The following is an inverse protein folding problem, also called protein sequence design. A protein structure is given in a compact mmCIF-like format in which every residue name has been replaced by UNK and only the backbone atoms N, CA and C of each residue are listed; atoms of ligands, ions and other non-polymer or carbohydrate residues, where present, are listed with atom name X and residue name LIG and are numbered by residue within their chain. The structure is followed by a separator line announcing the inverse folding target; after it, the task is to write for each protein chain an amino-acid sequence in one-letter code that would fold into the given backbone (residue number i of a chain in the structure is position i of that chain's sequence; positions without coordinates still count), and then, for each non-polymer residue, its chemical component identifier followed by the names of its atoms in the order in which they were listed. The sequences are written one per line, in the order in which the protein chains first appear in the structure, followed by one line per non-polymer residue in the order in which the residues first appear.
data_IF_702969044525
#
_entry.id   IF_702969044525
#
_cell.length_a   1.000
_cell.length_b   1.000
_cell.length_c   1.000
_cell.angle_alpha   90.00
_cell.angle_beta   90.00
_cell.angle_gamma   90.00
#
_symmetry.space_group_name_H-M   'P 1'
#
loop_
_entity.id
_entity.type
_entity.pdbx_description
1 polymer ?
#
# COMPACT_ATOMS: atom_id res chain seq x y z
N UNK A 1 -6.63 4.19 3.95
CA UNK A 1 -7.02 3.04 3.24
C UNK A 1 -8.06 2.93 2.94
N UNK A 2 -9.32 3.49 3.70
CA UNK A 2 -10.73 3.97 3.15
C UNK A 2 -11.15 5.20 2.13
N UNK A 3 -10.00 5.51 2.26
CA UNK A 3 -10.52 7.13 0.86
C UNK A 3 -9.51 6.29 -0.26
N UNK A 4 -8.21 5.65 -0.35
CA UNK A 4 -8.05 5.39 -1.42
C UNK A 4 -8.78 3.92 -1.97
N UNK A 5 -9.12 3.37 -1.05
CA UNK A 5 -10.64 2.52 -2.10
C UNK A 5 -11.69 3.48 -2.63
N UNK A 6 -12.12 4.22 -2.03
CA UNK A 6 -12.79 5.05 -2.59
C UNK A 6 -12.70 5.30 -4.08
N UNK A 7 -11.59 6.51 -4.32
CA UNK A 7 -10.70 6.82 -5.10
C UNK A 7 -10.82 6.04 -6.36
N UNK A 8 -10.23 4.48 -6.02
CA UNK A 8 -10.07 3.43 -7.14
C UNK A 8 -10.81 2.10 -7.35
N UNK A 9 -12.29 2.59 -6.60
CA UNK A 9 -13.35 1.74 -7.05
C UNK A 9 -13.60 1.44 -8.06
N UNK A 10 -14.13 0.64 -8.73
CA UNK A 10 -14.75 0.86 -9.99
C UNK A 10 -16.48 0.73 -9.57
N UNK A 11 -16.66 0.46 -9.13
CA UNK A 11 -18.39 0.41 -8.38
C UNK A 11 -18.59 -0.18 -6.90
N UNK A 12 -19.54 0.20 -5.98
CA UNK A 12 -19.88 0.55 -4.79
C UNK A 12 -19.72 -1.02 -4.06
N UNK A 13 -18.81 -0.93 -3.58
CA UNK A 13 -18.27 -1.86 -2.54
C UNK A 13 -16.84 -2.59 -2.89
N UNK A 14 -16.41 -2.43 -3.94
CA UNK A 14 -15.23 -2.71 -4.84
C UNK A 14 -13.98 -2.62 -4.02
N UNK A 15 -13.98 -3.60 -2.81
CA UNK A 15 -12.63 -3.17 -2.41
C UNK A 15 -11.05 -5.03 -3.16
N UNK A 16 -11.37 -4.44 -4.18
CA UNK A 16 -10.88 -6.26 -4.61
C UNK A 16 -10.03 -5.96 -5.88
N UNK A 17 -10.63 -4.93 -6.69
CA UNK A 17 -10.13 -4.91 -7.96
C UNK A 17 -8.61 -4.68 -8.29
N UNK A 18 -7.92 -4.80 -9.05
CA UNK A 18 -6.52 -4.74 -9.99
C UNK A 18 -6.39 -3.03 -9.13
N UNK A 19 -6.80 -2.03 -9.80
CA UNK A 19 -6.71 -1.12 -9.37
C UNK A 19 -6.60 -0.69 -8.15
N UNK A 20 -7.84 -1.14 -7.36
CA UNK A 20 -7.64 -0.89 -5.34
C UNK A 20 -6.89 -1.44 -4.78
N UNK A 21 -6.56 -2.81 -5.31
CA UNK A 21 -5.05 -3.64 -4.54
C UNK A 21 -3.64 -2.89 -4.85
N UNK A 22 -3.62 -2.00 -6.28
CA UNK A 22 -2.06 -1.47 -6.90
C UNK A 22 -2.02 -0.01 -5.74
N UNK A 23 -3.41 0.32 -5.88
CA UNK A 23 -3.13 1.75 -5.26
C UNK A 23 -3.10 1.38 -3.31
N UNK A 24 -3.43 0.37 -2.72
CA UNK A 24 -3.25 -0.11 -1.43
C UNK A 24 -2.01 -0.59 -1.33
N UNK A 25 -1.31 -0.77 -2.27
CA UNK A 25 -0.18 -1.64 -1.88
C UNK A 25 1.30 -0.13 -2.59
N UNK A 26 1.09 0.57 -3.25
CA UNK A 26 1.88 1.75 -3.51
C UNK A 26 1.54 2.71 -2.35
N UNK A 27 0.40 2.88 -1.90
CA UNK A 27 0.55 3.98 -0.36
C UNK A 27 0.97 3.23 1.08
N UNK A 28 1.10 1.70 0.87
CA UNK A 28 1.90 1.02 2.04
C UNK A 28 3.50 0.94 2.17
N UNK A 29 3.72 1.06 0.44
CA UNK A 29 5.03 1.07 -0.07
C UNK A 29 5.44 2.47 0.45
N UNK A 30 5.00 3.62 -0.22
CA UNK A 30 5.42 4.86 0.13
C UNK A 30 5.49 5.19 1.76
N UNK A 31 4.47 4.90 2.67
CA UNK A 31 4.57 5.28 4.05
C UNK A 31 5.79 4.58 4.83
N UNK A 32 6.42 3.17 4.11
CA UNK A 32 7.15 2.25 4.78
C UNK A 32 8.49 3.14 4.50
N UNK A 33 8.74 3.61 2.84
CA UNK A 33 9.92 4.33 2.27
C UNK A 33 11.20 5.04 3.43
N UNK A 34 10.04 5.53 4.34
CA UNK A 34 10.46 6.28 5.36
C UNK A 34 11.45 5.14 6.31
N UNK A 35 10.22 4.57 6.49
CA UNK A 35 10.85 3.62 7.64
C UNK A 35 12.34 2.97 7.42
N UNK A 36 12.87 2.34 6.15
CA UNK A 36 13.49 2.19 5.29
C UNK A 36 14.72 2.83 5.70
N UNK A 37 14.68 3.81 5.61
CA UNK A 37 15.85 4.73 4.98
C UNK A 37 16.12 5.35 6.82
N UNK A 38 15.51 5.15 7.62
CA UNK A 38 16.07 5.04 9.33
C UNK A 38 16.52 4.06 9.62
N UNK A 39 16.00 2.66 9.45
CA UNK A 39 16.29 1.22 10.31
C UNK A 39 16.85 0.50 8.96
N UNK A 40 18.01 0.63 8.39
CA UNK A 40 18.32 0.29 7.44
C UNK A 40 19.02 -1.30 7.54
N UNK A 41 18.89 -2.07 8.52
CA UNK A 41 19.12 -3.17 9.04
C UNK A 41 17.87 -4.13 9.10
N UNK A 42 16.94 -3.38 8.44
CA UNK A 42 15.41 -4.03 9.05
C UNK A 42 15.10 -4.90 7.57
N UNK A 43 16.02 -5.56 6.96
CA UNK A 43 16.15 -6.30 6.08
C UNK A 43 14.57 -7.23 5.90
N UNK A 44 13.85 -8.05 7.00
CA UNK A 44 12.60 -8.78 7.42
C UNK A 44 11.26 -8.21 7.05
N UNK A 45 10.91 -6.77 7.10
CA UNK A 45 10.28 -6.02 7.15
C UNK A 45 9.87 -5.34 5.30
N UNK A 46 11.09 -5.57 5.05
CA UNK A 46 11.92 -5.20 3.40
C UNK A 46 11.04 -5.77 2.60
N UNK A 47 11.36 -7.12 3.07
CA UNK A 47 11.33 -8.41 2.19
C UNK A 47 9.34 -8.74 2.12
N UNK A 48 8.86 -8.51 3.83
CA UNK A 48 7.61 -8.96 3.58
C UNK A 48 6.60 -7.51 3.11
N UNK A 49 7.51 -6.42 2.63
CA UNK A 49 6.93 -5.79 1.71
C UNK A 49 7.20 -6.13 0.38
#
# INVERSE_FOLDING_TARGET
KAEIVKEYQVGEGDTGSPEVQVALLTANIEQLQGHFKSHKHDHHSRRGL
#
